data_IF_493503194203
#
_entry.id   IF_493503194203
#
_cell.length_a   1.000
_cell.length_b   1.000
_cell.length_c   1.000
_cell.angle_alpha   90.00
_cell.angle_beta   90.00
_cell.angle_gamma   90.00
#
_symmetry.space_group_name_H-M   'P 1'
#
loop_
_entity.id
_entity.type
_entity.pdbx_description
1 polymer ?
#
# COMPACT_ATOMS: atom_id res chain seq x y z
N UNK A 1 -2.94 5.87 -16.82
CA UNK A 1 -2.69 6.98 -15.51
C UNK A 1 -3.57 7.13 -14.93
N UNK A 2 -4.37 8.67 -15.16
CA UNK A 2 -5.13 9.40 -14.85
C UNK A 2 -6.44 8.57 -13.90
N UNK A 3 -6.89 7.68 -14.73
CA UNK A 3 -7.81 6.89 -13.89
C UNK A 3 -7.69 5.89 -13.07
N UNK A 4 -6.31 5.13 -12.94
CA UNK A 4 -5.78 4.49 -11.75
C UNK A 4 -5.48 5.24 -10.99
N UNK A 5 -5.25 6.32 -10.69
CA UNK A 5 -4.34 7.44 -10.16
C UNK A 5 -5.72 7.76 -9.18
N UNK A 6 -6.63 8.05 -10.24
CA UNK A 6 -7.59 8.93 -9.38
C UNK A 6 -8.61 7.59 -8.75
N UNK A 7 -8.84 6.76 -8.87
CA UNK A 7 -9.34 5.60 -8.35
C UNK A 7 -8.66 4.90 -7.26
N UNK A 8 -7.03 4.98 -6.77
CA UNK A 8 -6.40 4.58 -5.96
C UNK A 8 -6.68 5.74 -4.93
N UNK A 9 -6.02 6.96 -5.01
CA UNK A 9 -6.65 8.13 -4.52
C UNK A 9 -8.09 8.54 -3.57
N UNK A 10 -8.96 7.72 -4.52
CA UNK A 10 -10.36 7.46 -4.15
C UNK A 10 -10.32 6.49 -2.87
N UNK A 11 -9.85 5.11 -2.97
CA UNK A 11 -10.01 4.11 -2.44
C UNK A 11 -8.99 5.17 -0.91
N UNK A 12 -8.24 5.55 -0.62
CA UNK A 12 -7.45 6.14 0.41
C UNK A 12 -8.75 6.94 1.01
N UNK A 13 -9.14 7.99 0.32
CA UNK A 13 -10.11 8.91 0.70
C UNK A 13 -11.02 7.79 1.65
N UNK A 14 -11.80 7.38 1.09
CA UNK A 14 -12.85 6.35 0.98
C UNK A 14 -12.61 5.60 2.24
N UNK A 15 -11.14 5.03 2.89
CA UNK A 15 -10.80 4.59 3.75
C UNK A 15 -10.50 5.46 5.02
N UNK A 16 -10.77 6.43 4.81
CA UNK A 16 -10.49 7.66 5.83
C UNK A 16 -11.82 8.14 6.71
N UNK A 17 -12.50 8.12 5.78
CA UNK A 17 -14.07 8.63 5.51
C UNK A 17 -15.17 7.16 6.33
N UNK A 18 -14.58 6.32 5.84
CA UNK A 18 -15.52 4.74 6.59
C UNK A 18 -15.17 4.56 8.13
N UNK A 19 -13.74 5.40 7.89
CA UNK A 19 -12.91 4.74 9.58
C UNK A 19 -13.82 6.20 10.27
N UNK A 20 -14.02 6.98 10.11
CA UNK A 20 -15.13 7.99 10.90
C UNK A 20 -16.16 7.51 10.97
N UNK A 21 -16.87 7.25 10.21
CA UNK A 21 -18.25 6.32 10.00
C UNK A 21 -18.65 5.59 11.04
N UNK A 22 -17.35 4.23 11.02
CA UNK A 22 -17.74 2.97 11.53
C UNK A 22 -16.82 2.73 12.84
N UNK A 23 -16.16 3.90 13.32
CA UNK A 23 -15.55 3.68 14.61
C UNK A 23 -15.73 3.36 15.62
N UNK A 24 -17.14 3.79 15.93
CA UNK A 24 -17.67 3.81 17.09
C UNK A 24 -18.82 2.32 17.59
N UNK A 25 -18.67 1.74 16.43
CA UNK A 25 -18.66 0.16 16.42
C UNK A 25 -17.96 -0.40 16.26
N UNK A 26 -16.48 -0.35 16.53
CA UNK A 26 -15.31 -0.87 17.11
C UNK A 26 -14.82 -1.40 16.12
N UNK A 27 -15.23 -0.81 14.90
CA UNK A 27 -13.98 -1.53 13.38
C UNK A 27 -13.21 -0.56 13.14
N UNK A 28 -11.80 -0.95 12.97
CA UNK A 28 -10.88 -0.38 12.41
C UNK A 28 -10.76 0.03 11.28
N UNK A 29 -10.58 1.23 10.42
CA UNK A 29 -9.97 1.00 8.62
C UNK A 29 -9.22 1.30 8.60
N UNK A 30 -8.09 1.14 7.47
CA UNK A 30 -6.75 1.65 7.12
C UNK A 30 -6.62 1.16 5.87
N UNK A 31 -5.86 1.57 5.64
CA UNK A 31 -5.06 1.11 3.51
C UNK A 31 -3.59 0.68 3.25
N UNK A 32 -3.69 0.18 2.46
CA UNK A 32 -2.33 -1.02 2.00
C UNK A 32 -1.72 -0.37 0.78
N UNK A 33 -0.62 0.71 0.69
CA UNK A 33 -0.41 1.42 -0.38
C UNK A 33 0.94 0.60 -0.80
N UNK A 34 1.09 -0.74 -1.77
CA UNK A 34 2.45 -1.21 -1.47
C UNK A 34 2.82 -0.37 -2.91
N UNK A 35 4.48 -0.31 -3.39
CA UNK A 35 5.09 0.25 -4.22
C UNK A 35 5.28 -0.77 -5.29
N UNK A 36 6.20 -0.86 -5.74
CA UNK A 36 6.08 -1.80 -7.18
C UNK A 36 6.60 -3.12 -6.32
N UNK A 37 5.68 -4.61 -6.56
CA UNK A 37 5.74 -5.52 -6.20
C UNK A 37 6.12 -6.61 -6.79
N UNK A 38 6.82 -7.72 -7.22
CA UNK A 38 6.90 -8.85 -8.09
C UNK A 38 5.69 -9.75 -7.16
N UNK A 39 4.59 -9.78 -8.92
CA UNK A 39 3.71 -10.23 -8.49
C UNK A 39 3.32 -11.25 -10.28
N UNK A 40 2.55 -12.03 -10.41
CA UNK A 40 2.05 -12.14 -11.86
C UNK A 40 1.79 -11.07 -12.81
N UNK A 41 1.25 -10.27 -12.29
CA UNK A 41 0.80 -8.30 -12.58
C UNK A 41 2.16 -7.90 -13.30
N UNK A 42 3.21 -7.72 -12.97
CA UNK A 42 4.77 -7.44 -13.31
C UNK A 42 5.06 -8.13 -14.41
N UNK A 43 4.92 -9.43 -14.69
CA UNK A 43 5.57 -10.77 -15.38
C UNK A 43 4.99 -10.00 -16.77
N UNK A 44 4.15 -9.30 -17.60
CA UNK A 44 4.06 -8.47 -18.53
C UNK A 44 4.63 -7.31 -19.10
N UNK A 45 5.42 -7.11 -18.00
CA UNK A 45 6.65 -5.89 -17.83
C UNK A 45 7.66 -6.01 -18.64
N UNK A 46 8.49 -4.89 -19.86
CA UNK A 46 9.68 -5.58 -19.69
C UNK A 46 10.94 -5.63 -18.53
N UNK A 47 11.81 -6.26 -18.78
CA UNK A 47 12.93 -6.33 -17.91
C UNK A 47 13.37 -4.79 -17.78
N UNK A 48 13.85 -4.36 -19.08
CA UNK A 48 14.29 -3.03 -19.27
C UNK A 48 13.43 -1.62 -18.44
N UNK A 49 12.27 -2.07 -18.18
CA UNK A 49 11.10 -0.95 -17.58
C UNK A 49 11.46 -1.39 -15.86
N UNK A 50 11.38 -2.73 -15.96
CA UNK A 50 11.84 -3.10 -14.76
C UNK A 50 13.05 -2.81 -13.72
N UNK A 51 14.26 -2.98 -14.27
CA UNK A 51 15.46 -2.33 -14.18
C UNK A 51 15.57 -0.44 -13.86
N UNK A 52 14.73 0.06 -14.99
CA UNK A 52 14.52 1.23 -14.97
C UNK A 52 14.26 1.71 -13.39
N UNK A 53 12.81 1.54 -13.09
CA UNK A 53 12.14 1.67 -11.67
C UNK A 53 12.43 1.31 -11.37
N UNK A 54 13.11 -0.17 -11.03
CA UNK A 54 14.20 0.10 -9.68
C UNK A 54 15.38 0.66 -9.44
N UNK A 55 15.57 1.27 -10.11
CA UNK A 55 17.03 2.57 -9.85
C UNK A 55 16.70 3.41 -9.65
N UNK A 56 14.96 3.73 -9.45
CA UNK A 56 14.23 4.74 -9.19
C UNK A 56 14.03 5.04 -7.46
N UNK A 57 13.88 3.60 -6.97
CA UNK A 57 13.56 2.93 -5.82
C UNK A 57 14.33 2.99 -4.75
N UNK A 58 14.29 3.67 -3.48
CA UNK A 58 15.38 3.98 -2.55
C UNK A 58 15.98 2.29 -2.30
N UNK A 59 15.08 1.44 -2.25
CA UNK A 59 15.90 -0.14 -1.85
C UNK A 59 16.44 -0.49 -3.42
N UNK A 60 16.30 -0.14 -4.02
CA UNK A 60 16.70 -0.35 -5.46
C UNK A 60 16.39 -1.65 -5.84
N UNK A 61 14.77 -1.90 -5.45
CA UNK A 61 14.57 -3.50 -6.16
C UNK A 61 13.03 -3.30 -5.88
N UNK A 62 12.00 -4.22 -6.51
CA UNK A 62 10.96 -4.33 -6.39
C UNK A 62 10.48 -5.19 -5.10
N UNK A 63 9.04 -4.77 -4.20
CA UNK A 63 9.49 -6.02 -3.07
C UNK A 63 8.77 -6.80 -3.14
N UNK A 64 8.74 -8.08 -2.76
CA UNK A 64 7.66 -9.42 -2.73
C UNK A 64 6.52 -9.40 -2.30
N UNK A 65 5.37 -10.00 -1.55
CA UNK A 65 3.62 -10.17 -1.37
C UNK A 65 4.07 -10.45 -0.35
N UNK A 66 5.13 -11.30 0.47
CA UNK A 66 5.52 -11.59 1.91
C UNK A 66 6.09 -10.52 2.43
N UNK A 67 6.56 -9.50 2.03
CA UNK A 67 6.84 -7.96 2.10
C UNK A 67 5.91 -7.31 2.88
N UNK A 68 4.87 -7.36 1.93
CA UNK A 68 3.65 -6.66 2.01
C UNK A 68 2.59 -6.92 3.63
N UNK A 69 2.40 -8.37 3.58
CA UNK A 69 1.70 -9.23 4.39
C UNK A 69 1.79 -8.72 5.75
N UNK A 70 2.90 -8.41 6.61
CA UNK A 70 3.16 -8.22 7.59
C UNK A 70 2.14 -7.34 8.27
N UNK A 71 2.24 -6.12 6.95
CA UNK A 71 1.15 -4.35 7.80
C UNK A 71 0.22 -4.92 7.45
N UNK A 72 -0.34 -6.13 6.62
CA UNK A 72 -1.97 -6.49 7.20
C UNK A 72 -1.97 -7.01 8.85
N UNK A 73 -1.19 -7.71 8.66
CA UNK A 73 -1.23 -8.60 10.02
C UNK A 73 -1.08 -7.64 11.39
N UNK A 74 0.29 -6.83 10.92
CA UNK A 74 -0.03 -5.44 12.10
C UNK A 74 -0.87 -4.98 12.22
N UNK A 75 -2.00 -4.29 10.97
CA UNK A 75 -2.93 -3.41 11.82
C UNK A 75 -4.26 -4.15 11.74
N UNK A 76 -4.00 -5.70 11.52
CA UNK A 76 -5.19 -6.23 12.66
C UNK A 76 -4.87 -6.83 13.62
N UNK A 77 -3.76 -6.72 14.20
CA UNK A 77 -3.28 -7.33 16.16
C UNK A 77 -3.71 -6.78 16.56
N UNK A 78 -3.81 -7.32 17.97
CA UNK A 78 -4.05 -6.56 19.38
C UNK A 78 -2.49 -6.74 20.38
N UNK A 79 -2.45 -5.91 20.90
CA UNK A 79 -2.84 -4.57 20.68
C UNK A 79 -2.24 -3.60 19.45
N UNK A 80 -1.17 -4.52 18.68
CA UNK A 80 -0.40 -3.77 17.89
C UNK A 80 -0.82 -3.19 16.60
N UNK A 81 -2.17 -3.36 16.33
CA UNK A 81 -3.09 -2.55 15.28
C UNK A 81 -4.10 -1.58 16.24
N UNK A 82 -4.11 -1.23 17.07
CA UNK A 82 -5.21 -0.66 17.86
C UNK A 82 -5.43 0.56 18.07
N UNK A 83 -3.77 1.47 17.19
CA UNK A 83 -3.89 2.70 17.24
C UNK A 83 -4.38 3.14 15.80
N UNK A 84 -4.01 2.13 15.30
CA UNK A 84 -4.20 2.73 13.46
C UNK A 84 -5.37 2.57 13.05
N UNK A 85 -5.80 3.50 12.85
CA UNK A 85 -7.16 3.77 12.22
C UNK A 85 -7.20 5.71 11.25
N UNK A 86 -8.03 5.60 9.94
CA UNK A 86 -7.82 6.00 8.98
C UNK A 86 -6.39 6.07 8.33
N UNK A 87 -5.64 5.39 8.75
CA UNK A 87 -4.03 5.36 8.34
C UNK A 87 -3.91 4.51 6.54
N UNK A 88 -2.98 5.25 6.29
CA UNK A 88 -2.30 4.82 4.83
C UNK A 88 -0.62 4.18 5.04
N UNK A 89 -0.73 3.09 5.07
CA UNK A 89 0.83 2.29 5.15
C UNK A 89 1.16 1.75 3.66
N UNK A 90 2.94 2.15 3.10
CA UNK A 90 3.37 2.26 1.91
C UNK A 90 4.36 1.33 2.41
N UNK A 91 4.64 -0.22 2.36
CA UNK A 91 5.55 -1.16 2.20
C UNK A 91 6.23 -0.98 0.35
N UNK A 92 7.01 -0.25 0.18
CA UNK A 92 6.71 0.67 -1.24
C UNK A 92 8.76 0.71 -1.53
N UNK A 93 9.26 0.28 -0.85
CA UNK A 93 10.41 0.07 -1.43
C UNK A 93 11.04 1.57 -1.20
N UNK A 94 10.34 2.40 -0.64
CA UNK A 94 11.14 4.30 -0.59
C UNK A 94 10.45 4.50 -1.80
N UNK A 95 9.48 3.95 -2.69
CA UNK A 95 8.94 4.45 -4.03
C UNK A 95 8.19 5.79 -3.20
N UNK A 96 8.42 6.96 -3.15
CA UNK A 96 7.88 8.60 -2.98
C UNK A 96 8.10 9.14 -4.64
N UNK A 97 6.38 9.01 -4.80
CA UNK A 97 6.04 9.95 -5.91
C UNK A 97 6.34 11.43 -4.93
N UNK A 98 7.02 12.09 -5.40
CA UNK A 98 7.58 14.05 -4.59
C UNK A 98 5.55 14.57 -5.78
#
# INVERSE_FOLDING_TARGET
>A
MTHYAAAKAGVIGFSKSLALEVAKDNVLVNAIAPGPIETPLVAGISSAWKTAKAAELPLGRFGLAEEVAPVAVLLASEPGGNLFVGQTLGPNSGDVMP
#
